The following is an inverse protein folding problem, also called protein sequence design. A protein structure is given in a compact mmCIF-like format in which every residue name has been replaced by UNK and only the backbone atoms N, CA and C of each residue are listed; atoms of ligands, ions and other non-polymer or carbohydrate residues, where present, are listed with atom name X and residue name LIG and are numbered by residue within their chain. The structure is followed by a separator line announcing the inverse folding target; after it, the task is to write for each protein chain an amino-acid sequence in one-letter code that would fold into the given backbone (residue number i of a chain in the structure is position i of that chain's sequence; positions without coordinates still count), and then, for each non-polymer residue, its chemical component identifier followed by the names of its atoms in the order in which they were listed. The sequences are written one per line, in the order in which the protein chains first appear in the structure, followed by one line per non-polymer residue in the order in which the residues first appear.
data_IF_022864555912
#
_entry.id   IF_022864555912
#
_cell.length_a   1.000
_cell.length_b   1.000
_cell.length_c   1.000
_cell.angle_alpha   90.00
_cell.angle_beta   90.00
_cell.angle_gamma   90.00
#
_symmetry.space_group_name_H-M   'P 1'
#
loop_
_entity.id
_entity.type
_entity.pdbx_description
1 polymer ?
#
# COMPACT_ATOMS: atom_id res chain seq x y z
N UNK A 1 -1.66 -15.32 -9.90
CA UNK A 1 -1.46 -13.81 -10.24
C UNK A 1 -1.78 -13.46 -9.14
N UNK A 2 -0.57 -12.56 -8.98
CA UNK A 2 0.20 -11.47 -8.34
C UNK A 2 -0.77 -9.93 -8.30
N UNK A 3 -1.26 -9.51 -6.83
CA UNK A 3 -2.13 -8.51 -6.15
C UNK A 3 -1.20 -7.58 -6.59
N UNK A 4 -2.00 -6.50 -7.20
CA UNK A 4 -0.68 -5.19 -7.34
C UNK A 4 -2.01 -4.15 -6.63
N UNK A 5 -0.20 -3.68 -5.39
CA UNK A 5 -0.70 -3.24 -4.05
C UNK A 5 0.00 -2.11 -4.28
N UNK A 6 -0.59 -0.46 -3.66
CA UNK A 6 0.29 0.51 -3.09
C UNK A 6 -0.54 0.54 -1.39
N UNK A 7 1.02 0.86 -0.81
CA UNK A 7 0.62 0.49 0.73
C UNK A 7 0.85 1.66 1.36
N UNK A 8 0.12 2.03 2.46
CA UNK A 8 -0.17 3.56 2.91
C UNK A 8 1.07 3.01 4.24
N UNK A 9 1.53 4.19 4.35
CA UNK A 9 2.73 4.79 5.45
C UNK A 9 2.79 3.91 6.57
N UNK A 10 1.27 4.15 7.15
CA UNK A 10 0.83 3.85 8.29
C UNK A 10 1.13 2.49 8.62
N UNK A 11 0.60 1.66 7.93
CA UNK A 11 1.45 -0.06 7.81
C UNK A 11 2.38 0.17 7.93
N UNK A 12 3.64 0.70 7.16
CA UNK A 12 4.47 0.21 7.40
C UNK A 12 5.20 0.57 8.62
N UNK A 13 5.01 1.91 9.39
CA UNK A 13 5.20 2.65 10.36
C UNK A 13 5.19 1.67 11.39
N UNK A 14 3.48 0.97 11.18
CA UNK A 14 3.26 0.22 12.71
C UNK A 14 3.49 -1.25 12.07
N UNK A 15 4.34 -1.34 11.10
CA UNK A 15 5.03 -2.87 11.22
C UNK A 15 6.60 -2.58 11.32
N UNK A 16 7.11 -0.97 11.72
CA UNK A 16 8.41 -0.93 12.20
C UNK A 16 8.67 -0.84 13.14
N UNK A 17 8.48 -2.05 13.74
CA UNK A 17 8.64 -2.65 15.50
C UNK A 17 10.19 -3.48 15.45
N UNK A 18 10.97 -3.23 16.69
CA UNK A 18 11.55 -4.36 16.83
C UNK A 18 11.28 -5.97 16.31
N UNK A 19 12.37 -6.37 15.75
CA UNK A 19 12.18 -8.01 15.96
C UNK A 19 12.28 -9.05 16.68
N UNK A 20 12.95 -8.32 18.11
CA UNK A 20 12.88 -8.85 19.40
C UNK A 20 11.85 -9.13 19.89
N UNK A 21 10.80 -8.48 19.66
CA UNK A 21 9.30 -9.03 19.49
C UNK A 21 8.68 -9.76 18.87
N UNK A 22 8.79 -11.21 19.11
CA UNK A 22 8.12 -12.23 18.75
C UNK A 22 6.69 -11.85 18.38
N UNK A 23 6.01 -11.75 17.18
CA UNK A 23 4.49 -11.55 17.05
C UNK A 23 3.90 -12.52 17.46
N UNK A 24 2.44 -12.00 18.56
CA UNK A 24 2.04 -12.73 19.02
C UNK A 24 0.44 -13.14 17.83
N UNK A 25 0.68 -14.62 17.39
CA UNK A 25 -0.27 -15.74 16.80
C UNK A 25 -1.62 -14.23 16.91
N UNK A 26 -2.54 -14.39 15.81
CA UNK A 26 -3.45 -13.58 15.30
C UNK A 26 -3.34 -12.06 15.55
N UNK A 27 -2.38 -11.58 16.34
CA UNK A 27 -1.85 -10.08 15.93
C UNK A 27 -2.39 -9.56 15.30
N UNK A 28 -2.77 -7.95 15.58
CA UNK A 28 -2.32 -6.97 13.94
C UNK A 28 -0.81 -6.74 13.53
N UNK A 29 -0.06 -6.78 14.87
CA UNK A 29 1.62 -7.01 13.88
C UNK A 29 2.11 -8.24 13.17
N UNK A 30 1.47 -9.32 13.94
CA UNK A 30 1.55 -10.30 12.65
C UNK A 30 0.73 -10.72 11.77
N UNK A 31 -0.59 -9.68 11.15
CA UNK A 31 -1.38 -9.72 10.50
C UNK A 31 -0.11 -9.08 9.15
N UNK A 32 0.30 -7.29 9.93
CA UNK A 32 1.55 -6.77 8.91
C UNK A 32 2.68 -7.54 8.26
N UNK A 33 3.27 -8.43 9.53
CA UNK A 33 4.25 -9.00 9.02
C UNK A 33 4.22 -10.39 7.70
N UNK A 34 2.86 -10.88 7.76
CA UNK A 34 2.24 -11.99 7.00
C UNK A 34 2.19 -11.06 5.32
N UNK A 35 1.47 -10.28 5.85
CA UNK A 35 1.56 -8.90 4.14
C UNK A 35 2.85 -8.61 4.15
N UNK A 36 3.76 -8.29 4.74
CA UNK A 36 5.03 -7.75 4.00
C UNK A 36 5.49 -9.11 3.90
N UNK A 37 5.47 -10.54 4.36
CA UNK A 37 6.49 -12.05 3.70
C UNK A 37 5.59 -11.90 2.27
N UNK A 38 4.02 -11.81 1.89
CA UNK A 38 3.68 -11.51 0.78
C UNK A 38 4.62 -10.92 -0.25
N UNK A 39 4.38 -9.64 0.19
CA UNK A 39 5.23 -9.13 -0.58
C UNK A 39 6.58 -9.16 -0.88
N UNK A 40 7.45 -9.60 0.12
CA UNK A 40 8.97 -10.38 -0.21
C UNK A 40 8.59 -11.16 -1.26
N UNK A 41 7.89 -12.45 -1.02
CA UNK A 41 7.77 -13.41 -1.69
C UNK A 41 6.96 -13.51 -3.40
N UNK A 42 6.18 -12.22 -3.39
CA UNK A 42 5.62 -11.92 -4.86
C UNK A 42 4.17 -12.48 -4.88
N UNK A 43 3.96 -12.62 -3.89
CA UNK A 43 2.46 -12.78 -4.51
C UNK A 43 1.96 -11.53 -3.95
N UNK A 44 1.81 -10.37 -3.73
CA UNK A 44 1.65 -8.91 -3.99
C UNK A 44 3.34 -8.11 -4.56
N UNK A 45 2.54 -7.27 -5.53
CA UNK A 45 3.71 -6.44 -6.50
C UNK A 45 3.23 -4.92 -5.40
N UNK A 46 4.09 -4.29 -5.22
CA UNK A 46 4.00 -3.27 -4.87
C UNK A 46 3.56 -1.75 -5.67
N UNK A 47 3.17 -1.41 -5.77
CA UNK A 47 2.88 0.57 -6.79
C UNK A 47 3.47 1.07 -6.16
N UNK A 48 4.35 1.43 -6.59
CA UNK A 48 5.31 2.45 -5.90
C UNK A 48 4.68 3.78 -6.92
N UNK A 49 5.44 5.15 -5.94
CA UNK A 49 5.66 6.87 -6.77
C UNK A 49 6.43 7.03 -6.62
N UNK A 50 6.85 8.24 -6.91
CA UNK A 50 8.10 9.63 -5.85
C UNK A 50 7.37 10.12 -4.31
N UNK A 51 6.03 10.42 -4.94
CA UNK A 51 5.63 10.64 -3.59
C UNK A 51 5.39 10.23 -2.16
N UNK A 52 4.90 8.54 -2.69
CA UNK A 52 4.55 7.53 -1.86
C UNK A 52 5.94 7.22 -1.34
N UNK A 53 7.10 7.10 -1.79
CA UNK A 53 8.22 7.13 -1.56
C UNK A 53 9.56 8.11 -0.54
N UNK A 54 9.12 9.58 -1.18
CA UNK A 54 9.47 10.40 -0.20
C UNK A 54 8.79 10.28 1.10
N UNK A 55 7.66 9.74 1.36
CA UNK A 55 6.95 9.52 2.33
C UNK A 55 7.65 8.78 3.23
N UNK A 56 7.30 7.52 2.30
CA UNK A 56 8.28 6.56 3.64
C UNK A 56 9.33 6.58 4.07
N UNK A 57 10.75 7.58 3.29
CA UNK A 57 11.87 7.84 3.48
C UNK A 57 11.61 9.08 4.66
N UNK A 58 10.68 9.54 4.52
CA UNK A 58 10.75 10.81 5.80
C UNK A 58 9.93 9.93 7.25
N UNK A 59 9.29 8.94 6.88
CA UNK A 59 8.41 8.40 8.04
C UNK A 59 9.39 7.25 8.50
N UNK A 60 10.11 6.81 7.79
CA UNK A 60 11.09 5.79 8.41
C UNK A 60 12.20 5.84 8.47
N UNK A 61 12.35 6.56 9.16
CA UNK A 61 14.33 7.44 9.50
C UNK A 61 15.17 6.41 9.98
N UNK A 62 14.85 5.68 10.31
CA UNK A 62 15.31 3.84 11.03
C UNK A 62 14.78 3.18 10.96
N UNK A 63 14.44 2.17 10.05
CA UNK A 63 13.55 0.82 9.74
C UNK A 63 14.38 -0.46 10.66
N UNK A 64 14.07 -0.90 11.11
CA UNK A 64 14.17 -1.99 12.44
C UNK A 64 13.93 -3.01 11.83
N UNK A 65 13.00 -3.14 11.08
CA UNK A 65 12.47 -4.33 10.55
C UNK A 65 12.77 -4.86 9.28
N UNK A 66 13.53 -6.14 9.40
CA UNK A 66 14.15 -6.59 8.20
C UNK A 66 13.33 -6.61 6.87
N UNK A 67 11.85 -6.89 6.89
CA UNK A 67 10.59 -6.66 5.73
C UNK A 67 10.46 -5.17 5.15
N UNK A 68 10.65 -4.55 6.49
CA UNK A 68 10.49 -2.98 5.71
C UNK A 68 11.12 -2.32 5.13
N UNK A 69 12.68 -2.85 5.26
CA UNK A 69 13.96 -2.68 4.72
C UNK A 69 14.14 -3.00 3.49
N UNK A 70 13.78 -4.63 3.20
CA UNK A 70 13.46 -5.28 2.36
C UNK A 70 12.39 -4.46 1.34
N UNK A 71 11.33 -3.82 1.56
CA UNK A 71 10.15 -2.98 0.76
C UNK A 71 11.24 -1.76 0.67
N UNK A 72 12.22 -1.26 1.38
CA UNK A 72 12.34 0.27 1.25
C UNK A 72 13.96 -0.08 0.12
N UNK A 73 13.96 -1.51 0.00
CA UNK A 73 15.36 -1.92 -0.80
C UNK A 73 14.52 -1.87 -2.31
N UNK A 74 13.38 -2.61 -2.30
CA UNK A 74 12.76 -2.72 -3.55
C UNK A 74 12.58 -0.85 -4.22
N UNK A 75 12.93 0.07 -3.79
CA UNK A 75 12.44 1.12 -3.89
C UNK A 75 13.72 2.17 -4.79
N UNK A 76 14.95 1.24 -4.55
CA UNK A 76 16.23 1.18 -4.71
C UNK A 76 16.47 0.56 -6.22
N UNK A 77 15.85 -0.87 -6.39
CA UNK A 77 16.38 -1.56 -7.10
C UNK A 77 14.99 -2.23 -7.47
N UNK A 78 14.13 -2.10 -7.74
CA UNK A 78 12.37 -2.55 -8.22
C UNK A 78 12.64 -4.01 -9.35
N UNK A 79 12.27 -5.29 -8.43
CA UNK A 79 12.21 -6.11 -8.67
C UNK A 79 10.99 -6.22 -9.70
N UNK A 80 10.78 -6.52 -10.83
CA UNK A 80 9.38 -6.60 -12.17
C UNK A 80 8.53 -7.05 -11.11
N UNK A 81 8.58 -8.45 -10.41
CA UNK A 81 7.87 -9.50 -9.79
C UNK A 81 7.46 -9.20 -8.31
N UNK A 82 7.66 -8.01 -7.91
CA UNK A 82 7.78 -7.49 -6.89
C UNK A 82 7.39 -6.00 -6.20
N UNK A 83 7.50 -4.79 -7.47
CA UNK A 83 7.43 -3.81 -7.54
C UNK A 83 7.28 -3.64 -8.84
N UNK A 84 6.17 -2.39 -8.90
CA UNK A 84 6.02 -2.01 -10.20
C UNK A 84 5.79 -0.16 -9.88
N UNK A 85 6.89 0.57 -10.76
CA UNK A 85 6.30 2.01 -10.74
C UNK A 85 5.51 2.80 -11.63
N UNK A 86 4.08 3.14 -11.01
CA UNK A 86 2.89 3.59 -11.41
C UNK A 86 3.21 5.49 -10.73
N UNK A 87 4.10 6.16 -12.43
CA UNK A 87 4.58 7.27 -11.94
C UNK A 87 3.30 8.15 -12.83
N UNK A 88 2.01 7.42 -13.23
CA UNK A 88 1.23 8.10 -13.98
C UNK A 88 1.00 9.53 -13.73
N UNK A 89 1.35 10.32 -14.58
CA UNK A 89 1.27 12.02 -14.86
C UNK A 89 0.10 12.13 -15.46
N UNK A 90 -1.08 12.93 -15.67
CA UNK A 90 -1.57 13.75 -14.44
C UNK A 90 -2.86 13.09 -13.94
N UNK A 91 -2.78 13.37 -12.66
CA UNK A 91 -4.67 13.05 -11.87
C UNK A 91 -5.11 14.42 -12.66
N UNK A 92 -5.96 13.56 -13.50
CA UNK A 92 -6.70 14.44 -14.40
C UNK A 92 -7.75 15.34 -13.59
N UNK A 93 -7.72 16.73 -14.07
CA UNK A 93 -8.77 17.45 -12.93
C UNK A 93 -10.37 17.00 -12.97
N UNK A 94 -10.68 15.93 -13.74
CA UNK A 94 -12.08 15.00 -14.11
C UNK A 94 -11.67 14.05 -12.82
N UNK A 95 -10.62 13.30 -12.89
CA UNK A 95 -10.27 12.27 -11.72
C UNK A 95 -10.16 12.44 -10.57
N UNK A 96 -9.79 13.59 -10.04
CA UNK A 96 -9.47 14.37 -9.17
C UNK A 96 -10.98 15.12 -8.41
N UNK A 97 -11.83 15.45 -9.42
CA UNK A 97 -12.97 15.66 -8.92
C UNK A 97 -14.21 14.51 -8.51
N UNK A 98 -13.73 13.67 -9.16
CA UNK A 98 -14.25 12.22 -8.83
C UNK A 98 -14.19 11.69 -7.75
N UNK A 99 -12.86 11.74 -7.40
CA UNK A 99 -12.19 11.34 -5.94
C UNK A 99 -12.50 11.78 -5.20
N UNK A 100 -12.81 13.34 -4.71
CA UNK A 100 -13.20 14.37 -3.93
C UNK A 100 -14.42 14.11 -3.40
N UNK A 101 -15.08 13.48 -4.11
CA UNK A 101 -16.60 13.04 -3.69
C UNK A 101 -16.87 11.78 -2.59
N UNK A 102 -15.83 11.03 -2.90
CA UNK A 102 -15.11 9.79 -1.87
C UNK A 102 -14.91 9.90 -0.59
N UNK A 103 -14.76 11.51 -0.45
CA UNK A 103 -14.28 11.84 0.89
C UNK A 103 -13.04 11.48 1.65
N UNK A 104 -12.51 10.90 0.53
CA UNK A 104 -10.87 10.47 1.49
C UNK A 104 -10.01 11.07 2.29
N UNK A 105 -9.06 11.06 3.09
CA UNK A 105 -7.94 12.08 3.58
C UNK A 105 -7.48 12.67 2.36
N UNK A 106 -7.14 14.34 2.44
CA UNK A 106 -6.66 15.03 1.25
C UNK A 106 -4.69 14.62 1.46
N UNK A 107 -4.59 14.00 2.61
CA UNK A 107 -2.78 13.29 2.57
C UNK A 107 -2.75 12.49 1.50
N UNK A 108 -3.51 11.30 1.81
CA UNK A 108 -3.66 10.26 1.14
C UNK A 108 -3.77 10.44 -0.45
N UNK A 109 -4.45 11.59 -0.74
CA UNK A 109 -3.96 11.99 -2.41
C UNK A 109 -3.26 11.09 -3.05
N UNK A 110 -1.79 11.06 -2.65
CA UNK A 110 -1.04 10.75 -3.47
C UNK A 110 -0.82 8.65 -3.26
N UNK A 111 -1.48 8.36 -2.30
CA UNK A 111 -1.38 6.88 -2.15
C UNK A 111 -2.62 6.22 -3.07
N UNK A 112 -3.75 6.85 -3.09
CA UNK A 112 -4.38 6.87 -4.21
C UNK A 112 -4.26 6.64 -5.59
N UNK A 113 -3.49 7.92 -5.93
CA UNK A 113 -3.14 8.13 -6.93
C UNK A 113 -2.38 6.91 -7.74
N UNK A 114 -1.07 6.51 -6.70
CA UNK A 114 -0.53 5.64 -6.91
C UNK A 114 -1.04 4.41 -7.27
N UNK A 115 -1.99 4.04 -6.65
CA UNK A 115 -3.23 2.78 -7.19
C UNK A 115 -3.78 2.78 -8.00
N UNK A 116 -4.19 3.61 -9.02
CA UNK A 116 -4.94 4.23 -10.08
C UNK A 116 -4.19 3.63 -11.10
N UNK A 117 -4.83 2.23 -11.52
CA UNK A 117 -4.39 1.48 -13.20
C UNK A 117 -5.37 2.18 -13.68
N UNK A 118 -4.99 1.99 -15.19
CA UNK A 118 -6.13 2.16 -16.55
C UNK A 118 -6.56 1.26 -16.31
N UNK A 119 -6.25 -0.18 -16.65
CA UNK A 119 -6.73 -0.94 -17.27
C UNK A 119 -6.79 -2.30 -16.09
N UNK A 120 -6.52 -2.27 -15.27
CA UNK A 120 -6.31 -3.35 -14.08
C UNK A 120 -6.96 -2.46 -12.51
N UNK A 121 -6.95 -3.52 -12.08
CA UNK A 121 -7.56 -3.61 -10.71
C UNK A 121 -6.31 -3.70 -9.79
N UNK A 122 -6.62 -2.99 -8.86
CA UNK A 122 -5.27 -2.44 -7.68
C UNK A 122 -6.28 -2.77 -5.78
N UNK A 123 -5.22 -2.67 -5.23
CA UNK A 123 -5.75 -2.38 -4.06
C UNK A 123 -4.65 -1.49 -3.00
N UNK A 124 -5.41 -0.62 -2.12
CA UNK A 124 -4.75 0.05 -1.22
C UNK A 124 -4.65 -0.78 0.24
N UNK A 125 -3.49 -1.48 0.43
CA UNK A 125 -3.12 -0.87 2.04
C UNK A 125 -3.30 -0.51 3.13
N UNK A 126 -4.28 -0.49 3.81
CA UNK A 126 -4.21 0.50 4.86
C UNK A 126 -5.05 0.25 5.89
N UNK A 127 -4.62 1.26 7.31
CA UNK A 127 -5.05 0.98 8.22
C UNK A 127 -6.10 2.05 8.97
N UNK A 128 -6.33 3.04 7.93
CA UNK A 128 -6.72 4.24 8.15
C UNK A 128 -8.52 4.17 8.40
N UNK A 129 -8.82 4.12 9.37
CA UNK A 129 -10.37 4.36 9.71
C UNK A 129 -11.47 5.25 8.15
N UNK A 130 -11.09 6.82 7.72
CA UNK A 130 -11.28 7.30 7.34
C UNK A 130 -11.16 6.92 6.37
N UNK A 131 -9.97 6.59 5.08
CA UNK A 131 -9.43 5.83 4.34
C UNK A 131 -10.30 4.62 4.04
N UNK A 132 -10.31 3.88 4.75
CA UNK A 132 -11.33 2.46 4.48
C UNK A 132 -12.61 2.49 4.43
N UNK A 133 -13.15 3.34 4.75
CA UNK A 133 -14.40 3.75 4.72
C UNK A 133 -15.11 4.51 3.07
N UNK A 134 -14.25 4.56 2.55
CA UNK A 134 -14.50 5.21 1.05
C UNK A 134 -14.11 4.12 0.14
N UNK A 135 -13.75 2.59 0.56
CA UNK A 135 -13.79 1.38 -0.52
C UNK A 135 -14.84 1.24 -1.49
N UNK A 136 -15.97 1.05 -0.90
CA UNK A 136 -17.06 1.22 -2.06
C UNK A 136 -17.19 2.08 -3.25
N UNK A 137 -16.68 3.33 -2.51
CA UNK A 137 -16.85 4.77 -3.47
C UNK A 137 -15.59 4.72 -4.61
N UNK A 138 -14.46 4.71 -3.69
CA UNK A 138 -13.53 4.56 -4.64
C UNK A 138 -13.37 3.24 -5.84
N UNK A 139 -13.52 2.37 -5.06
CA UNK A 139 -14.09 0.78 -6.13
C UNK A 139 -14.47 1.18 -7.70
N UNK A 140 -15.87 1.81 -6.74
CA UNK A 140 -17.12 2.06 -7.83
C UNK A 140 -16.28 2.94 -9.17
N UNK A 141 -15.35 3.74 -8.98
CA UNK A 141 -15.00 4.68 -9.76
C UNK A 141 -13.34 4.54 -10.49
N UNK A 142 -12.52 3.89 -9.82
CA UNK A 142 -11.45 3.94 -10.12
C UNK A 142 -10.71 1.97 -10.20
N UNK A 143 -11.69 1.54 -10.20
CA UNK A 143 -10.97 -0.27 -9.24
C UNK A 143 -10.11 -0.22 -8.20
N UNK A 144 -10.47 0.39 -7.51
CA UNK A 144 -9.31 0.62 -6.54
C UNK A 144 -9.95 -0.15 -5.11
N UNK A 145 -9.62 -1.83 -4.48
CA UNK A 145 -10.14 -1.51 -3.48
C UNK A 145 -9.08 -1.10 -1.97
N UNK A 146 -9.77 -0.85 -1.09
CA UNK A 146 -9.11 -0.11 0.00
C UNK A 146 -9.60 -0.78 1.25
N UNK A 147 -8.32 -1.64 1.80
CA UNK A 147 -8.19 -3.16 3.10
C UNK A 147 -7.55 -2.78 3.46
N UNK A 148 -7.71 -3.88 4.94
CA UNK A 148 -6.48 -4.04 5.88
C UNK A 148 -5.73 -4.77 5.13
N UNK A 149 -4.31 -5.50 5.53
CA UNK A 149 -2.79 -5.80 4.77
C UNK A 149 -4.16 -7.50 5.43
N UNK A 150 -4.39 -7.61 6.42
CA UNK A 150 -4.91 -9.01 6.28
C UNK A 150 -5.76 -9.53 5.40
N UNK A 151 -7.10 -8.47 5.14
CA UNK A 151 -8.04 -8.51 4.12
C UNK A 151 -7.41 -8.83 2.77
N UNK A 152 -6.33 -7.98 2.57
CA UNK A 152 -5.74 -8.23 1.11
C UNK A 152 -5.13 -9.78 0.63
N UNK A 153 -4.45 -9.88 1.99
CA UNK A 153 -4.21 -11.47 2.19
C UNK A 153 -5.28 -12.85 1.74
N UNK A 154 -6.23 -12.53 2.19
CA UNK A 154 -7.24 -13.46 1.97
C UNK A 154 -7.92 -13.00 0.55
N UNK A 155 -7.47 -12.74 -0.53
CA UNK A 155 -8.03 -12.55 -1.64
C UNK A 155 -6.63 -13.49 -2.40
N UNK A 156 -5.45 -13.52 -1.75
CA UNK A 156 -4.45 -14.28 -2.68
C UNK A 156 -4.54 -16.14 -2.23
N UNK A 157 -5.35 -16.14 -1.46
CA UNK A 157 -5.41 -17.43 -1.22
C UNK A 157 -6.93 -18.41 -1.52
#
# INVERSE_FOLDING_TARGET
MSLLCAIDTNVLWKANRSPAEQPRPGSEFARRIRFLKAVRDGDVVVLISRMLLNEYMATLKKPVNDLVQLLLQLLVDPKPNRARINWKTPWSGRDRSAARKCRYPKHDEHVLRTAMLENEQSWIATEEKPMLGTNACIYRRFRVHIRRPDQILAEIT
#
